data_IF_156123402004
#
_entry.id   IF_156123402004
#
_cell.length_a   1.000
_cell.length_b   1.000
_cell.length_c   1.000
_cell.angle_alpha   90.00
_cell.angle_beta   90.00
_cell.angle_gamma   90.00
#
_symmetry.space_group_name_H-M   'P 1'
#
loop_
_entity.id
_entity.type
_entity.pdbx_description
1 polymer ?
#
# COMPACT_ATOMS: atom_id res chain seq x y z
N UNK A 1 28.05 8.27 -0.19
CA UNK A 1 28.02 8.78 -0.63
C UNK A 1 26.76 8.04 -0.89
N UNK A 2 26.75 6.64 -1.33
CA UNK A 2 25.07 6.05 -1.74
C UNK A 2 24.03 7.00 -1.36
N UNK A 3 23.90 7.14 0.06
CA UNK A 3 22.97 7.53 0.66
C UNK A 3 22.04 8.02 -0.33
N UNK A 4 22.09 8.84 -1.17
CA UNK A 4 20.74 9.50 -1.40
C UNK A 4 20.13 8.45 -2.53
N UNK A 5 20.54 7.72 -3.14
CA UNK A 5 19.54 6.50 -3.33
C UNK A 5 18.21 6.22 -2.39
N UNK A 6 18.84 6.32 -1.29
CA UNK A 6 17.70 5.80 -0.53
C UNK A 6 16.67 6.69 -0.40
N UNK A 7 17.06 7.98 -0.46
CA UNK A 7 15.85 8.61 0.02
C UNK A 7 14.75 8.90 -1.41
N UNK A 8 15.39 8.56 -2.54
CA UNK A 8 13.97 8.24 -3.44
C UNK A 8 13.36 7.75 -4.11
N UNK A 9 13.33 6.44 -3.19
CA UNK A 9 12.85 5.42 -2.79
C UNK A 9 11.45 5.93 -2.02
N UNK A 10 11.75 5.95 -0.65
CA UNK A 10 10.79 6.85 -0.03
C UNK A 10 9.48 7.70 -0.29
N UNK A 11 10.13 9.05 -1.68
CA UNK A 11 9.36 9.31 -2.50
C UNK A 11 7.84 9.16 -2.94
N UNK A 12 8.09 7.52 -3.67
CA UNK A 12 7.73 7.02 -4.69
C UNK A 12 6.30 6.74 -4.25
N UNK A 13 5.89 5.95 -2.83
CA UNK A 13 4.85 5.63 -2.13
C UNK A 13 4.29 6.85 -1.47
N UNK A 14 4.75 8.58 -1.02
CA UNK A 14 4.16 9.15 -1.30
C UNK A 14 3.36 10.07 -2.27
N UNK A 15 3.69 9.39 -3.46
CA UNK A 15 3.06 10.21 -4.94
C UNK A 15 1.98 9.94 -4.92
N UNK A 16 1.52 9.00 -4.90
CA UNK A 16 0.00 8.11 -5.15
C UNK A 16 -0.78 9.11 -4.01
N UNK A 17 -0.44 9.79 -2.77
CA UNK A 17 -1.60 10.74 -2.48
C UNK A 17 -1.81 11.96 -3.16
N UNK A 18 -1.31 12.04 -3.56
CA UNK A 18 -1.48 13.57 -4.20
C UNK A 18 -2.17 13.19 -4.80
N UNK A 19 -2.81 12.84 -5.73
CA UNK A 19 -3.83 12.38 -6.89
C UNK A 19 -4.79 12.95 -6.75
N UNK A 20 -5.32 12.76 -5.56
CA UNK A 20 -7.03 12.97 -5.66
C UNK A 20 -7.10 14.28 -5.36
N UNK A 21 -6.57 15.16 -5.25
CA UNK A 21 -6.91 16.55 -5.16
C UNK A 21 -8.37 16.29 -5.55
N UNK A 22 -8.27 16.49 -7.06
CA UNK A 22 -9.19 16.50 -7.16
C UNK A 22 -10.51 16.92 -6.89
N UNK A 23 -10.57 16.23 -6.56
CA UNK A 23 -12.28 16.30 -5.99
C UNK A 23 -12.86 17.26 -6.67
N UNK A 24 -12.75 17.58 -7.13
CA UNK A 24 -13.73 18.89 -7.48
C UNK A 24 -15.31 18.16 -7.78
N UNK A 25 -15.56 16.92 -7.53
CA UNK A 25 -16.62 16.47 -8.16
C UNK A 25 -17.62 16.34 -6.49
N UNK A 26 -18.63 17.09 -6.80
CA UNK A 26 -19.14 16.83 -5.89
C UNK A 26 -20.20 15.86 -6.03
N UNK A 27 -20.11 15.02 -6.71
CA UNK A 27 -21.46 14.17 -6.90
C UNK A 27 -21.36 13.06 -6.05
N UNK A 28 -22.55 13.02 -5.58
CA UNK A 28 -23.21 12.01 -4.59
C UNK A 28 -23.05 10.90 -4.51
N UNK A 29 -22.22 10.37 -5.39
CA UNK A 29 -22.29 8.87 -5.10
C UNK A 29 -21.42 8.16 -4.13
N UNK A 30 -21.77 8.50 -3.30
CA UNK A 30 -20.95 8.30 -1.74
C UNK A 30 -20.63 7.04 -1.81
N UNK A 31 -21.57 5.73 -2.92
CA UNK A 31 -20.60 4.20 -2.36
C UNK A 31 -19.65 4.17 -3.44
N UNK A 32 -19.51 4.96 -4.38
CA UNK A 32 -18.47 4.85 -4.97
C UNK A 32 -17.14 5.85 -4.61
N UNK A 33 -17.60 6.66 -4.18
CA UNK A 33 -16.35 7.17 -3.67
C UNK A 33 -16.05 6.11 -2.30
N UNK A 34 -16.51 6.09 -1.68
CA UNK A 34 -16.45 5.07 -0.02
C UNK A 34 -15.39 4.35 -0.69
N UNK A 35 -15.99 3.59 -1.28
CA UNK A 35 -14.92 2.08 -2.12
C UNK A 35 -13.61 2.62 -2.44
N UNK A 36 -13.77 4.15 -3.47
CA UNK A 36 -12.40 4.80 -4.43
C UNK A 36 -11.23 4.84 -2.78
N UNK A 37 -11.96 5.49 -1.88
CA UNK A 37 -11.30 5.78 -0.84
C UNK A 37 -10.74 4.60 0.11
N UNK A 38 -11.50 3.64 0.17
CA UNK A 38 -11.22 2.82 1.22
C UNK A 38 -9.86 1.91 0.60
N UNK A 39 -9.90 1.55 -0.82
CA UNK A 39 -9.01 1.37 -1.80
C UNK A 39 -7.71 2.20 -1.38
N UNK A 40 -7.55 3.38 -1.71
CA UNK A 40 -6.88 4.14 -1.03
C UNK A 40 -5.92 3.71 -0.07
N UNK A 41 -6.92 3.93 0.84
CA UNK A 41 -6.33 3.64 2.38
C UNK A 41 -5.66 2.10 2.34
N UNK A 42 -6.30 1.23 1.72
CA UNK A 42 -5.18 -0.09 1.42
C UNK A 42 -4.56 0.00 0.87
N UNK A 43 -4.25 1.01 -0.23
CA UNK A 43 -3.03 0.80 -0.83
C UNK A 43 -2.12 1.58 -0.17
N UNK A 44 -2.22 2.69 0.92
CA UNK A 44 -1.38 3.46 1.60
C UNK A 44 -0.74 2.21 2.67
N UNK A 45 -1.51 0.95 3.26
CA UNK A 45 -1.51 0.65 4.24
C UNK A 45 -0.78 -0.08 3.35
N UNK A 46 -0.42 -0.57 2.52
CA UNK A 46 0.20 -1.62 1.69
C UNK A 46 1.76 -1.24 1.33
N UNK A 47 1.73 0.22 1.36
CA UNK A 47 2.89 0.80 1.22
C UNK A 47 4.11 0.69 2.58
N UNK A 48 3.28 1.36 3.76
CA UNK A 48 3.71 0.59 4.88
C UNK A 48 3.94 -0.46 5.41
N UNK A 49 3.36 -0.97 4.84
CA UNK A 49 3.94 -2.93 5.39
C UNK A 49 5.29 -3.17 4.48
N UNK A 50 5.22 -2.75 3.01
CA UNK A 50 6.60 -2.64 2.44
C UNK A 50 7.35 -2.00 3.17
N UNK A 51 7.43 -1.30 3.50
CA UNK A 51 8.62 0.02 4.55
C UNK A 51 9.10 -0.75 5.51
N UNK A 52 7.84 -1.69 6.26
CA UNK A 52 8.43 -2.26 7.41
C UNK A 52 9.22 -3.46 7.12
N UNK A 53 8.90 -4.01 5.53
CA UNK A 53 9.44 -4.91 5.57
C UNK A 53 9.65 -6.22 6.36
N UNK A 54 8.85 -6.17 7.11
CA UNK A 54 8.59 -7.97 7.95
C UNK A 54 7.85 -8.59 7.57
N UNK A 55 7.73 -10.30 7.41
CA UNK A 55 6.52 -10.96 7.25
C UNK A 55 5.86 -10.88 8.64
N UNK A 56 6.11 -10.45 9.59
CA UNK A 56 4.72 -9.75 9.82
C UNK A 56 3.92 -8.46 9.99
N UNK A 57 4.56 -7.51 9.14
CA UNK A 57 3.99 -6.54 9.11
C UNK A 57 2.76 -6.76 7.35
N UNK A 58 3.43 -7.89 7.06
CA UNK A 58 2.63 -8.68 5.59
C UNK A 58 1.24 -9.68 6.37
N UNK A 59 1.52 -10.19 7.45
CA UNK A 59 0.95 -10.78 8.10
C UNK A 59 -0.54 -10.06 8.37
N UNK A 60 -0.41 -9.03 8.94
CA UNK A 60 -1.03 -8.25 9.43
C UNK A 60 -2.00 -7.34 8.25
N UNK A 61 -1.16 -7.33 7.19
CA UNK A 61 -2.35 -6.41 6.17
C UNK A 61 -3.11 -7.32 5.74
N UNK A 62 -2.76 -9.07 5.41
CA UNK A 62 -3.22 -9.40 4.73
C UNK A 62 -4.69 -9.81 5.88
N UNK A 63 -4.20 -10.07 7.10
CA UNK A 63 -5.74 -10.41 8.23
C UNK A 63 -6.32 -9.32 7.96
N UNK A 64 -6.25 -8.25 7.81
CA UNK A 64 -6.79 -6.92 8.11
C UNK A 64 -8.07 -7.24 6.61
N UNK A 65 -7.63 -7.54 5.80
CA UNK A 65 -8.07 -7.32 4.13
C UNK A 65 -8.31 -8.81 3.60
N UNK A 66 -8.86 -9.40 4.31
CA UNK A 66 -9.21 -10.74 3.72
C UNK A 66 -9.88 -10.11 2.36
N UNK A 67 -9.79 -10.83 1.55
CA UNK A 67 -10.42 -10.94 0.32
C UNK A 67 -10.47 -9.19 -0.23
N UNK A 68 -9.25 -8.71 -0.31
CA UNK A 68 -8.79 -7.86 -1.06
C UNK A 68 -7.72 -8.01 -2.12
N UNK A 69 -7.98 -7.42 -3.53
CA UNK A 69 -7.18 -7.51 -4.37
C UNK A 69 -5.53 -7.96 -3.82
N UNK A 70 -5.01 -6.85 -3.25
CA UNK A 70 -3.70 -6.32 -2.80
C UNK A 70 -3.32 -7.48 -2.16
N UNK A 71 -4.18 -8.38 -1.54
CA UNK A 71 -3.66 -9.61 -0.75
C UNK A 71 -2.99 -10.40 -1.38
N UNK A 72 -3.30 -10.58 -2.15
CA UNK A 72 -2.81 -11.66 -3.33
C UNK A 72 -1.16 -10.95 -3.42
N UNK A 73 -1.19 -9.57 -3.80
CA UNK A 73 0.10 -9.16 -4.04
C UNK A 73 1.08 -9.48 -2.64
N UNK A 74 0.34 -9.19 -1.35
CA UNK A 74 1.08 -8.81 0.11
C UNK A 74 1.94 -10.23 0.12
N UNK A 75 0.54 -11.53 -0.18
CA UNK A 75 1.30 -12.78 0.21
C UNK A 75 2.40 -12.86 -1.16
N UNK A 76 2.70 -12.53 -2.15
CA UNK A 76 3.90 -12.79 -2.75
C UNK A 76 4.98 -12.22 -2.57
N UNK A 77 4.33 -10.84 -1.92
CA UNK A 77 5.93 -10.04 -1.40
C UNK A 77 6.46 -10.88 -0.43
N UNK A 78 4.99 -11.66 0.94
CA UNK A 78 5.61 -12.14 1.76
C UNK A 78 6.24 -13.14 1.83
N UNK A 79 6.12 -14.03 0.46
CA UNK A 79 6.90 -15.59 0.21
C UNK A 79 8.11 -14.75 -0.37
N UNK A 80 8.40 -13.63 -1.01
CA UNK A 80 9.83 -13.45 -1.26
C UNK A 80 10.49 -12.70 -0.11
N UNK A 81 10.58 -12.38 0.97
CA UNK A 81 10.89 -12.27 2.25
C UNK A 81 11.33 -13.38 2.57
N UNK A 82 10.60 -14.29 2.64
CA UNK A 82 10.67 -15.95 3.68
C UNK A 82 11.65 -16.52 2.67
N UNK A 83 11.90 -16.55 1.33
CA UNK A 83 12.65 -16.74 0.38
C UNK A 83 14.17 -16.38 0.57
N UNK A 84 14.02 -14.94 1.24
CA UNK A 84 15.41 -14.43 1.06
C UNK A 84 16.06 -15.03 2.15
N UNK A 85 15.43 -15.12 3.48
CA UNK A 85 15.48 -15.34 4.69
C UNK A 85 16.90 -16.40 5.19
N UNK A 86 18.19 -16.41 5.23
CA UNK A 86 19.40 -17.27 5.60
C UNK A 86 18.87 -18.41 6.10
#
# INVERSE_FOLDING_TARGET
>A
MTIGLRVALVAACAIALAAPAQGGAPVPESNANRARDGDIAIQEELCATRKAGTVAAYDLFIARHPGHPLVEVARAERERLLLRRP
#
